data_IF_403571545958
#
_entry.id   IF_403571545958
#
_cell.length_a   1.000
_cell.length_b   1.000
_cell.length_c   1.000
_cell.angle_alpha   90.00
_cell.angle_beta   90.00
_cell.angle_gamma   90.00
#
_symmetry.space_group_name_H-M   'P 1'
#
loop_
_entity.id
_entity.type
_entity.pdbx_description
1 polymer ?
#
# COMPACT_ATOMS: atom_id res chain seq x y z
N UNK A 1 -0.80 -22.27 -12.47
CA UNK A 1 -0.83 -22.20 -10.93
C UNK A 1 -1.27 -20.62 -10.26
N UNK A 2 -1.67 -21.38 -8.62
CA UNK A 2 -1.90 -19.52 -8.63
C UNK A 2 -1.22 -18.47 -7.95
N UNK A 3 -1.07 -17.46 -8.72
CA UNK A 3 0.00 -16.30 -7.93
C UNK A 3 -0.59 -16.33 -6.85
N UNK A 4 1.05 -15.94 -6.22
CA UNK A 4 0.70 -15.38 -4.59
C UNK A 4 0.36 -14.01 -4.55
N UNK A 5 -0.11 -13.44 -2.99
CA UNK A 5 -0.80 -11.83 -3.30
C UNK A 5 1.14 -11.28 -2.55
N UNK A 6 1.29 -9.87 -3.30
CA UNK A 6 1.90 -9.18 -2.82
C UNK A 6 1.23 -7.76 -2.52
N UNK A 7 1.94 -7.51 -0.98
CA UNK A 7 1.23 -5.94 -1.19
C UNK A 7 2.99 -5.01 -1.15
N UNK A 8 2.59 -3.41 -1.68
CA UNK A 8 3.64 -2.90 -1.82
C UNK A 8 3.11 -2.00 -0.81
N UNK A 9 4.00 -1.63 -0.02
CA UNK A 9 4.01 -0.41 1.02
C UNK A 9 4.99 1.13 1.20
N UNK A 10 4.45 2.16 0.58
CA UNK A 10 5.22 3.32 0.99
C UNK A 10 5.64 3.55 1.68
N UNK A 11 7.07 4.06 1.79
CA UNK A 11 7.47 5.02 3.28
C UNK A 11 6.89 6.51 3.41
N UNK A 12 7.15 6.73 4.39
CA UNK A 12 6.90 8.50 5.07
C UNK A 12 7.08 9.41 3.47
N UNK A 13 5.68 10.26 3.21
CA UNK A 13 5.89 11.63 2.48
C UNK A 13 5.68 10.62 1.33
N UNK A 14 5.37 9.32 0.95
CA UNK A 14 4.89 8.60 -0.28
C UNK A 14 3.87 8.13 -0.36
N UNK A 15 3.44 7.51 -1.52
CA UNK A 15 2.23 7.35 -1.86
C UNK A 15 1.91 6.34 -2.56
N UNK A 16 0.91 5.35 -2.82
CA UNK A 16 1.00 4.15 -4.05
C UNK A 16 1.26 4.93 -5.29
N UNK A 17 0.80 5.79 -5.79
CA UNK A 17 1.30 6.27 -7.35
C UNK A 17 2.95 6.27 -7.53
N UNK A 18 3.51 6.33 -6.57
CA UNK A 18 5.17 6.08 -6.54
C UNK A 18 5.59 4.83 -6.64
N UNK A 19 4.77 3.77 -6.74
CA UNK A 19 4.48 1.95 -6.86
C UNK A 19 4.10 1.52 -7.72
N UNK A 20 3.54 2.58 -9.06
CA UNK A 20 2.70 2.14 -9.60
C UNK A 20 3.56 1.37 -10.83
N UNK A 21 4.54 1.69 -11.28
CA UNK A 21 6.23 1.15 -12.07
C UNK A 21 6.10 -0.37 -12.13
N UNK A 22 6.60 -0.61 -10.42
CA UNK A 22 6.85 -1.41 -9.59
C UNK A 22 5.69 -2.84 -9.53
N UNK A 23 4.29 -1.93 -9.24
CA UNK A 23 3.39 -2.94 -9.75
C UNK A 23 3.22 -3.72 -10.67
N UNK A 24 3.08 -2.73 -11.79
CA UNK A 24 2.92 -3.45 -12.91
C UNK A 24 3.93 -4.30 -13.78
N UNK A 25 5.04 -4.34 -13.51
CA UNK A 25 6.19 -5.28 -13.39
C UNK A 25 6.03 -6.62 -12.70
N UNK A 26 5.61 -6.81 -11.70
CA UNK A 26 5.19 -7.68 -11.09
C UNK A 26 3.97 -8.32 -10.65
N UNK A 27 3.00 -7.68 -11.36
CA UNK A 27 1.76 -8.68 -11.93
C UNK A 27 1.77 -9.06 -12.93
N UNK A 28 2.75 -9.50 -13.81
CA UNK A 28 3.18 -10.78 -14.58
C UNK A 28 3.26 -12.17 -13.04
N UNK A 29 3.96 -12.10 -12.27
CA UNK A 29 4.08 -13.00 -11.13
C UNK A 29 3.31 -13.00 -9.93
N UNK A 30 2.61 -11.67 -9.50
CA UNK A 30 1.68 -11.55 -8.21
C UNK A 30 0.24 -11.13 -8.35
N UNK A 31 -0.41 -11.34 -7.55
CA UNK A 31 -1.51 -10.05 -7.57
C UNK A 31 -1.19 -9.52 -6.62
N UNK A 32 -0.76 -8.21 -7.14
CA UNK A 32 -0.14 -6.78 -6.67
C UNK A 32 -1.15 -6.20 -5.88
N UNK A 33 -0.98 -5.73 -4.49
CA UNK A 33 -2.35 -4.54 -4.00
C UNK A 33 -1.17 -3.82 -3.70
N UNK A 34 -1.52 -2.96 -3.43
CA UNK A 34 -0.33 -1.34 -2.76
C UNK A 34 -1.64 -0.39 -2.57
N UNK A 35 -2.02 0.49 -1.46
CA UNK A 35 -3.01 1.88 -1.43
C UNK A 35 -1.61 2.88 -0.17
N UNK A 36 -2.64 3.89 -0.30
CA UNK A 36 -2.21 5.75 0.46
C UNK A 36 -2.43 5.51 2.29
N UNK A 37 -1.41 5.30 2.81
CA UNK A 37 -1.97 5.16 4.20
C UNK A 37 -2.79 6.43 4.77
N UNK A 38 -3.69 6.33 5.41
CA UNK A 38 -4.02 7.66 6.11
C UNK A 38 -2.95 8.70 6.16
N UNK A 39 -3.36 9.61 6.22
CA UNK A 39 -2.87 11.15 5.88
C UNK A 39 -1.47 11.07 4.97
N UNK A 40 -1.84 10.18 3.79
CA UNK A 40 -0.53 9.85 2.72
C UNK A 40 -1.32 10.09 1.77
N UNK A 41 -0.45 10.39 0.35
CA UNK A 41 -0.83 10.56 -0.86
C UNK A 41 -2.29 11.33 -1.01
N UNK A 42 -3.49 10.78 -1.19
CA UNK A 42 -4.92 11.29 -1.51
C UNK A 42 -5.66 10.28 0.10
N UNK A 43 -4.95 10.06 1.27
CA UNK A 43 -6.18 9.61 1.90
C UNK A 43 -5.89 10.53 3.01
N UNK A 44 -7.03 10.75 3.37
CA UNK A 44 -7.09 12.17 4.32
C UNK A 44 -7.17 11.57 5.78
N UNK A 45 -6.32 12.06 6.85
CA UNK A 45 -5.95 12.00 7.97
C UNK A 45 -7.42 11.96 8.95
N UNK A 46 -7.96 10.85 9.44
CA UNK A 46 -8.93 10.82 10.09
C UNK A 46 -8.90 9.88 11.80
N UNK A 47 -7.65 9.87 11.98
CA UNK A 47 -6.56 9.11 13.13
C UNK A 47 -6.07 9.67 13.55
N UNK A 48 -5.73 8.69 14.73
CA UNK A 48 -4.35 8.65 15.69
C UNK A 48 -2.98 8.68 15.27
N UNK A 49 -2.43 9.29 14.16
CA UNK A 49 -0.97 8.77 13.92
C UNK A 49 -0.40 7.96 15.10
N UNK A 50 -0.14 6.58 14.47
CA UNK A 50 0.72 5.53 15.38
C UNK A 50 0.74 4.61 14.57
N UNK A 51 2.05 3.57 14.46
CA UNK A 51 2.52 2.17 13.84
C UNK A 51 1.19 1.57 14.18
N UNK A 52 0.28 1.17 15.30
CA UNK A 52 -1.03 0.04 15.43
C UNK A 52 -2.06 0.98 14.31
N UNK A 53 -2.09 2.06 14.10
CA UNK A 53 -3.04 2.56 12.68
C UNK A 53 -2.52 2.35 11.53
N UNK A 54 -1.53 2.10 11.58
CA UNK A 54 -1.04 1.60 10.23
C UNK A 54 -0.97 0.13 10.11
N UNK A 55 -0.60 -0.43 10.57
CA UNK A 55 -1.10 -2.41 10.75
C UNK A 55 -2.35 -2.70 10.70
N UNK A 56 -3.32 -2.13 11.09
CA UNK A 56 -5.14 -1.81 10.95
C UNK A 56 -5.49 -1.81 9.69
N UNK A 57 -4.66 -0.82 9.17
CA UNK A 57 -4.95 -0.79 7.28
C UNK A 57 -4.36 -2.04 6.58
N UNK A 58 -3.75 -2.64 7.06
CA UNK A 58 -3.46 -3.52 6.41
C UNK A 58 -4.45 -4.77 6.38
N UNK A 59 -4.69 -4.76 7.15
CA UNK A 59 -6.85 -6.22 7.58
C UNK A 59 -7.73 -5.62 7.03
N UNK A 60 -7.58 -4.31 6.62
CA UNK A 60 -9.30 -3.83 6.28
C UNK A 60 -8.73 -4.07 4.50
#
# INVERSE_FOLDING_TARGET
>A
MKKRNLILLHAALGSESQLLPLKSTLESTFNVYSFDFLGHGHAQNTDVFSINTFVKQLHD
#
